data_IF_561904188338
#
_entry.id   IF_561904188338
#
_cell.length_a   1.000
_cell.length_b   1.000
_cell.length_c   1.000
_cell.angle_alpha   90.00
_cell.angle_beta   90.00
_cell.angle_gamma   90.00
#
_symmetry.space_group_name_H-M   'P 1'
#
loop_
_entity.id
_entity.type
_entity.pdbx_description
1 polymer ?
#
# COMPACT_ATOMS: atom_id res chain seq x y z
N UNK A 1 22.21 46.54 -24.99
CA UNK A 1 21.57 45.35 -24.76
C UNK A 1 22.70 44.32 -23.63
N UNK A 2 23.78 44.25 -23.23
CA UNK A 2 24.27 43.31 -22.29
C UNK A 2 24.18 44.28 -20.95
N UNK A 3 24.43 45.24 -20.65
CA UNK A 3 23.93 46.19 -19.56
C UNK A 3 22.82 46.01 -18.82
N UNK A 4 21.79 45.37 -19.74
CA UNK A 4 20.28 45.69 -19.40
C UNK A 4 20.19 44.14 -18.76
N UNK A 5 20.56 43.35 -19.18
CA UNK A 5 20.61 42.13 -18.96
C UNK A 5 21.13 41.29 -17.54
N UNK A 6 22.01 41.89 -17.55
CA UNK A 6 23.12 41.81 -16.17
C UNK A 6 22.16 42.51 -14.72
N UNK A 7 21.46 43.56 -15.03
CA UNK A 7 20.17 43.81 -13.40
C UNK A 7 19.09 43.04 -13.82
N UNK A 8 19.06 42.98 -14.53
CA UNK A 8 17.53 42.06 -14.99
C UNK A 8 17.36 40.73 -14.33
N UNK A 9 18.47 39.87 -14.13
CA UNK A 9 18.10 38.73 -13.37
C UNK A 9 18.24 38.74 -11.56
N UNK A 10 18.85 39.62 -11.41
CA UNK A 10 18.68 40.10 -10.11
C UNK A 10 17.87 40.86 -9.51
N UNK A 11 17.54 41.58 -10.39
CA UNK A 11 15.48 41.86 -10.08
C UNK A 11 14.52 41.02 -10.16
N UNK A 12 15.29 40.08 -11.06
CA UNK A 12 13.87 38.96 -11.09
C UNK A 12 13.89 38.09 -10.38
N UNK A 13 15.13 37.94 -9.40
CA UNK A 13 15.09 36.64 -8.33
C UNK A 13 14.76 38.22 -7.00
N UNK A 14 14.94 39.05 -6.97
CA UNK A 14 14.48 39.59 -5.91
C UNK A 14 12.44 40.06 -6.06
N UNK A 15 12.15 39.98 -7.22
CA UNK A 15 10.50 40.26 -7.17
C UNK A 15 10.01 38.61 -6.81
N UNK A 16 10.76 37.01 -7.16
CA UNK A 16 10.57 35.71 -7.07
C UNK A 16 10.60 35.75 -5.48
N UNK A 17 11.69 36.01 -4.83
CA UNK A 17 11.37 35.92 -3.33
C UNK A 17 10.33 36.88 -2.46
N UNK A 18 10.43 37.86 -3.53
CA UNK A 18 9.46 38.90 -2.04
C UNK A 18 8.26 38.02 -3.00
N UNK A 19 7.40 37.81 -3.65
CA UNK A 19 6.06 36.81 -4.01
C UNK A 19 6.39 35.68 -3.27
N UNK A 20 7.60 35.03 -3.33
CA UNK A 20 7.51 33.85 -2.50
C UNK A 20 7.24 34.10 -0.83
N UNK A 21 7.33 34.57 -0.28
CA UNK A 21 7.58 35.67 1.21
C UNK A 21 5.94 35.79 1.17
N UNK A 22 5.54 36.77 0.23
CA UNK A 22 4.08 37.00 0.08
C UNK A 22 3.16 35.60 0.41
N UNK A 23 3.32 34.57 -0.61
CA UNK A 23 2.69 33.77 -0.81
C UNK A 23 2.67 32.91 0.88
N UNK A 24 4.34 33.15 1.28
CA UNK A 24 4.27 32.09 2.72
C UNK A 24 3.39 32.39 3.61
N UNK A 25 3.40 34.22 3.47
CA UNK A 25 2.76 34.74 4.83
C UNK A 25 0.96 34.63 4.48
N UNK A 26 0.67 34.38 3.34
CA UNK A 26 -0.72 34.56 2.80
C UNK A 26 -1.23 32.51 3.03
N UNK A 27 -0.10 31.78 3.69
CA UNK A 27 -0.77 30.42 4.05
C UNK A 27 -1.56 30.25 5.15
N UNK A 28 -2.87 29.48 5.01
CA UNK A 28 -3.27 29.59 6.21
C UNK A 28 -2.61 28.84 7.53
N UNK A 29 -2.98 28.96 8.57
CA UNK A 29 -2.21 29.02 9.93
C UNK A 29 -2.56 27.66 10.08
N UNK A 30 -1.55 26.85 9.91
CA UNK A 30 -1.46 24.89 9.99
C UNK A 30 -2.82 25.29 10.99
N UNK A 31 -3.53 24.18 10.57
CA UNK A 31 -4.55 23.51 11.45
C UNK A 31 -4.18 22.86 12.56
N UNK A 32 -4.55 24.10 13.84
CA UNK A 32 -4.32 23.35 15.35
C UNK A 32 -4.73 21.93 15.32
N UNK A 33 -3.91 20.93 15.92
CA UNK A 33 -4.24 19.92 15.94
C UNK A 33 -4.67 19.89 16.76
N UNK A 34 -6.50 19.73 16.67
CA UNK A 34 -6.85 19.20 17.51
C UNK A 34 -6.56 18.03 18.90
N UNK A 35 -6.69 18.29 19.55
CA UNK A 35 -6.88 16.99 21.16
C UNK A 35 -7.63 15.72 20.33
N UNK A 36 -7.39 14.88 19.30
CA UNK A 36 -7.65 13.91 18.84
C UNK A 36 -8.92 13.37 19.78
N UNK A 37 -9.95 13.69 20.14
CA UNK A 37 -11.20 13.61 20.65
C UNK A 37 -10.94 11.51 21.08
N UNK A 38 -11.08 11.22 22.63
CA UNK A 38 -10.99 9.69 22.63
C UNK A 38 -12.01 8.70 21.82
N UNK A 39 -11.44 7.77 21.31
CA UNK A 39 -11.99 6.88 20.68
C UNK A 39 -13.26 6.41 21.94
N UNK A 40 -14.53 6.02 21.74
CA UNK A 40 -15.76 5.94 22.99
C UNK A 40 -15.25 4.11 22.95
N UNK A 41 -15.08 3.99 24.07
CA UNK A 41 -14.89 2.41 24.85
C UNK A 41 -16.09 1.51 23.78
N UNK A 42 -17.33 1.79 24.04
CA UNK A 42 -18.09 0.85 22.85
C UNK A 42 -17.66 0.95 21.52
N UNK A 43 -17.03 1.75 20.65
CA UNK A 43 -16.92 2.01 19.31
C UNK A 43 -15.57 0.79 19.73
N UNK A 44 -14.71 0.85 20.11
CA UNK A 44 -13.51 0.16 20.31
C UNK A 44 -13.94 -1.04 20.16
N UNK A 45 -14.54 -1.08 21.07
CA UNK A 45 -15.19 -2.67 21.53
C UNK A 45 -16.04 -3.50 20.49
N UNK A 46 -17.17 -2.50 19.56
CA UNK A 46 -18.03 -2.87 18.17
C UNK A 46 -16.62 -2.88 17.53
N UNK A 47 -15.97 -2.47 16.92
CA UNK A 47 -14.78 -3.00 16.04
C UNK A 47 -14.12 -4.40 16.11
N UNK A 48 -13.87 -4.75 17.82
CA UNK A 48 -12.71 -5.40 18.05
C UNK A 48 -13.75 -6.61 17.93
N UNK A 49 -15.19 -6.50 18.35
CA UNK A 49 -16.07 -7.95 17.76
C UNK A 49 -16.55 -8.33 16.24
N UNK A 50 -16.57 -7.35 15.93
CA UNK A 50 -16.21 -7.39 13.76
C UNK A 50 -15.45 -7.82 13.65
N UNK A 51 -13.77 -7.55 14.20
CA UNK A 51 -12.84 -8.24 13.71
C UNK A 51 -12.20 -9.73 14.11
N UNK A 52 -13.10 -9.60 15.28
CA UNK A 52 -12.90 -11.16 15.42
C UNK A 52 -12.96 -12.69 14.12
N UNK A 53 -12.57 -13.30 14.15
CA UNK A 53 -12.07 -14.73 12.54
C UNK A 53 -13.64 -14.71 13.08
N UNK A 54 -14.76 -14.97 11.64
CA UNK A 54 -16.29 -16.03 11.56
C UNK A 54 -16.35 -16.63 11.81
N UNK A 55 -14.68 -18.14 11.70
CA UNK A 55 -14.52 -19.25 11.78
C UNK A 55 -14.11 -19.83 12.76
N UNK A 56 -13.78 -20.72 13.68
CA UNK A 56 -13.36 -20.91 14.44
C UNK A 56 -12.09 -22.33 13.88
N UNK A 57 -10.70 -22.08 13.96
CA UNK A 57 -9.72 -22.80 13.54
C UNK A 57 -8.79 -21.90 12.92
N UNK A 58 -7.72 -22.72 11.94
CA UNK A 58 -6.55 -21.96 11.94
C UNK A 58 -6.82 -21.11 10.78
N UNK A 59 -6.87 -19.99 10.95
CA UNK A 59 -7.37 -19.22 9.57
C UNK A 59 -6.63 -19.70 8.15
N UNK A 60 -6.80 -19.26 6.91
CA UNK A 60 -5.93 -19.56 5.69
C UNK A 60 -5.89 -18.16 5.06
N UNK A 61 -4.89 -17.75 4.30
CA UNK A 61 -4.73 -16.29 3.95
C UNK A 61 -3.98 -17.02 2.20
N UNK A 62 -4.60 -16.31 1.57
CA UNK A 62 -4.44 -16.34 0.03
C UNK A 62 -3.54 -14.79 -0.76
N UNK A 63 -2.08 -15.01 -1.18
CA UNK A 63 -1.68 -13.90 -1.58
C UNK A 63 -1.94 -14.47 -3.05
N UNK A 64 -2.31 -13.36 -4.24
CA UNK A 64 -2.92 -13.53 -5.21
C UNK A 64 -1.77 -12.63 -6.33
N UNK A 65 -1.42 -13.37 -6.92
CA UNK A 65 -0.04 -13.04 -7.64
C UNK A 65 -0.88 -13.09 -9.06
N UNK A 66 -1.13 -11.62 -9.58
CA UNK A 66 -1.59 -11.56 -11.29
C UNK A 66 -0.43 -12.52 -12.30
N UNK A 67 -0.75 -13.38 -13.51
CA UNK A 67 0.23 -13.56 -14.14
C UNK A 67 -0.68 -13.76 -15.39
N UNK A 68 0.03 -13.67 -16.67
CA UNK A 68 -0.45 -13.98 -17.92
C UNK A 68 0.08 -12.65 -18.23
N UNK A 69 -0.36 -11.62 -18.82
CA UNK A 69 -0.25 -10.70 -19.51
C UNK A 69 0.39 -9.31 -18.56
N UNK A 70 0.26 -9.53 -17.18
CA UNK A 70 0.73 -8.57 -16.13
C UNK A 70 1.88 -9.24 -15.75
N UNK A 71 2.70 -8.03 -15.36
CA UNK A 71 3.88 -9.05 -14.08
C UNK A 71 3.57 -8.03 -12.58
N UNK A 72 3.68 -9.13 -11.68
CA UNK A 72 3.45 -8.64 -10.37
C UNK A 72 4.28 -8.22 -9.45
N UNK A 73 4.39 -7.06 -8.84
CA UNK A 73 5.58 -6.65 -7.83
C UNK A 73 6.23 -7.72 -6.87
N UNK A 74 7.86 -7.65 -6.61
CA UNK A 74 7.92 -8.92 -6.08
C UNK A 74 7.85 -8.50 -4.70
N UNK A 75 7.97 -7.45 -3.98
CA UNK A 75 7.30 -7.02 -3.02
C UNK A 75 6.33 -7.34 -1.89
N UNK A 76 5.47 -7.24 -2.99
CA UNK A 76 3.66 -7.38 -2.85
C UNK A 76 3.46 -8.74 -3.00
N UNK A 77 4.34 -9.53 -3.37
CA UNK A 77 3.96 -11.02 -3.27
C UNK A 77 4.59 -11.83 -2.37
N UNK A 78 6.02 -11.71 -2.36
CA UNK A 78 7.04 -12.67 -1.50
C UNK A 78 7.33 -11.93 -0.46
N UNK A 79 7.00 -11.17 -0.12
CA UNK A 79 7.74 -10.16 1.28
C UNK A 79 6.50 -10.93 2.33
N UNK A 80 4.96 -10.21 1.85
CA UNK A 80 4.02 -10.95 2.77
C UNK A 80 3.87 -12.26 3.18
N UNK A 81 4.28 -12.89 1.69
CA UNK A 81 4.21 -14.75 1.79
C UNK A 81 5.19 -15.03 2.96
N UNK A 82 6.52 -14.98 2.61
CA UNK A 82 7.67 -14.90 3.79
C UNK A 82 7.46 -14.65 5.24
N UNK A 83 6.89 -13.56 5.39
CA UNK A 83 6.49 -12.92 6.78
C UNK A 83 5.47 -13.95 7.19
N UNK A 84 4.04 -14.16 6.95
CA UNK A 84 2.96 -14.63 6.99
C UNK A 84 3.47 -16.37 7.44
N UNK A 85 4.23 -16.71 6.49
CA UNK A 85 4.22 -17.89 6.55
C UNK A 85 5.31 -18.47 7.77
N UNK A 86 6.08 -17.55 8.10
CA UNK A 86 7.03 -18.25 8.87
C UNK A 86 6.33 -18.03 10.43
N UNK A 87 5.71 -16.81 10.80
CA UNK A 87 4.83 -16.12 11.60
C UNK A 87 3.95 -17.59 12.04
N UNK A 88 3.97 -18.39 11.08
CA UNK A 88 2.80 -19.51 11.92
C UNK A 88 1.62 -19.32 12.62
N UNK A 89 1.14 -17.93 12.03
CA UNK A 89 -0.25 -17.63 12.42
C UNK A 89 -1.41 -18.26 11.64
N UNK A 90 -1.38 -18.84 10.24
CA UNK A 90 -2.05 -19.07 9.17
C UNK A 90 -1.47 -19.80 8.59
N UNK A 91 -2.65 -20.68 7.67
CA UNK A 91 -2.42 -21.59 6.55
C UNK A 91 -2.29 -20.56 5.00
N UNK A 92 -0.70 -20.52 4.80
CA UNK A 92 -0.63 -19.16 3.57
C UNK A 92 -0.45 -20.58 2.46
N UNK A 93 -0.69 -19.73 1.31
CA UNK A 93 -0.61 -20.08 -0.05
C UNK A 93 -0.27 -18.44 -0.69
N UNK A 94 0.16 -18.72 -1.66
CA UNK A 94 0.69 -17.83 -3.17
C UNK A 94 -0.19 -18.77 -3.86
N UNK A 95 -0.75 -17.37 -4.49
CA UNK A 95 -1.99 -18.33 -5.79
C UNK A 95 -1.48 -17.61 -7.06
N UNK A 96 -2.33 -18.10 -8.47
CA UNK A 96 -1.51 -17.41 -8.95
C UNK A 96 -3.04 -17.24 -9.96
N UNK A 97 -3.11 -15.81 -10.98
CA UNK A 97 -4.83 -15.71 -11.36
C UNK A 97 -5.01 -17.00 -12.35
N UNK A 98 -4.23 -18.04 -13.17
CA UNK A 98 -4.05 -18.45 -13.98
C UNK A 98 -3.06 -19.53 -14.08
N UNK A 99 -3.16 -20.92 -14.90
CA UNK A 99 -2.09 -21.56 -14.64
C UNK A 99 -0.76 -21.52 -14.87
N UNK A 100 0.69 -21.75 -14.07
CA UNK A 100 1.80 -21.34 -14.66
C UNK A 100 2.47 -20.75 -13.45
N UNK A 101 3.41 -20.42 -13.96
CA UNK A 101 4.57 -19.58 -12.98
C UNK A 101 4.10 -18.12 -12.96
N UNK A 102 4.31 -17.25 -11.54
CA UNK A 102 4.18 -15.78 -11.72
C UNK A 102 5.34 -14.83 -11.92
N UNK A 103 5.19 -14.49 -13.33
CA UNK A 103 6.41 -13.43 -13.61
C UNK A 103 6.22 -11.95 -12.54
N UNK A 104 7.62 -12.28 -11.61
CA UNK A 104 7.43 -11.05 -11.12
C UNK A 104 8.36 -9.67 -11.62
N UNK A 105 7.87 -8.65 -11.21
CA UNK A 105 8.74 -7.64 -11.83
C UNK A 105 9.96 -6.90 -10.20
N UNK A 106 10.96 -6.90 -10.52
CA UNK A 106 11.57 -7.02 -11.81
C UNK A 106 12.39 -8.37 -13.33
N UNK A 107 12.61 -8.92 -12.35
CA UNK A 107 12.94 -10.05 -13.02
C UNK A 107 12.90 -11.45 -12.91
N UNK A 108 12.09 -11.77 -11.54
CA UNK A 108 12.01 -13.53 -11.32
C UNK A 108 11.06 -13.63 -11.94
N UNK A 109 10.96 -15.82 -11.49
CA UNK A 109 9.60 -16.00 -11.68
C UNK A 109 9.57 -16.85 -10.49
N UNK A 110 8.40 -17.12 -9.85
CA UNK A 110 8.07 -18.36 -8.89
C UNK A 110 6.71 -19.17 -9.14
N UNK A 111 6.85 -20.25 -8.70
CA UNK A 111 5.94 -21.30 -8.98
C UNK A 111 4.75 -21.15 -7.64
N UNK A 112 3.54 -20.96 -8.19
CA UNK A 112 3.01 -20.27 -6.99
C UNK A 112 2.43 -21.91 -6.37
N UNK A 113 1.69 -21.94 -5.06
CA UNK A 113 0.96 -23.21 -4.50
C UNK A 113 0.03 -23.18 -4.85
N UNK A 114 -0.66 -23.08 -5.79
CA UNK A 114 -2.22 -23.23 -6.62
C UNK A 114 -2.64 -21.83 -7.47
N UNK A 115 -3.58 -22.14 -8.08
CA UNK A 115 -4.40 -21.18 -8.96
C UNK A 115 -5.82 -20.99 -7.72
N UNK A 116 -5.66 -19.53 -8.06
CA UNK A 116 -7.59 -19.20 -7.65
C UNK A 116 -8.07 -20.41 -7.96
N UNK A 117 -8.67 -20.53 -9.40
CA UNK A 117 -9.98 -21.89 -9.69
C UNK A 117 -9.33 -22.88 -8.83
N UNK A 118 -8.40 -23.36 -8.39
CA UNK A 118 -7.78 -24.28 -7.24
C UNK A 118 -8.02 -24.13 -5.88
N UNK A 119 -7.68 -23.13 -5.85
CA UNK A 119 -8.25 -22.18 -4.18
C UNK A 119 -9.72 -22.27 -4.25
N UNK A 120 -10.62 -21.79 -5.05
CA UNK A 120 -11.67 -21.36 -4.89
C UNK A 120 -12.46 -23.24 -4.73
N UNK A 121 -12.09 -24.34 -5.46
CA UNK A 121 -12.26 -25.35 -5.55
C UNK A 121 -12.37 -26.04 -3.87
N UNK A 122 -10.92 -25.61 -2.99
CA UNK A 122 -10.33 -26.14 -2.40
C UNK A 122 -11.25 -25.58 -1.04
N UNK A 123 -11.49 -24.24 -0.81
CA UNK A 123 -12.33 -23.48 -0.19
C UNK A 123 -13.42 -22.46 -0.70
N UNK A 124 -14.50 -23.21 -0.77
CA UNK A 124 -15.93 -22.65 -1.61
C UNK A 124 -16.44 -21.75 -0.69
N UNK A 125 -15.86 -21.29 0.71
CA UNK A 125 -16.48 -20.44 1.61
C UNK A 125 -15.81 -19.39 1.54
N UNK A 126 -14.31 -19.36 0.80
CA UNK A 126 -13.41 -18.26 1.02
C UNK A 126 -12.33 -18.25 1.76
N UNK A 127 -11.14 -17.77 1.71
CA UNK A 127 -9.77 -17.63 2.82
C UNK A 127 -11.09 -17.24 4.53
#
# INVERSE_FOLDING_TARGET
>A
MKRILVWAIPAAVLLGCAGFGIWLLSLPPAPVMGMAQPVPADEAEAMLRALRPPKAGRPVIAILGANGKTRTETTDYMVPYGILRRAEIADVMALSTVPGAVALYPVFQVEPDATTAQFDARYPAGA
#
